data_IF_040220608764
#
_entry.id   IF_040220608764
#
_cell.length_a   1.000
_cell.length_b   1.000
_cell.length_c   1.000
_cell.angle_alpha   90.00
_cell.angle_beta   90.00
_cell.angle_gamma   90.00
#
_symmetry.space_group_name_H-M   'P 1'
#
loop_
_entity.id
_entity.type
_entity.pdbx_description
1 polymer ?
#
# COMPACT_ATOMS: atom_id res chain seq x y z
N UNK A 1 -18.95 68.89 -49.48
CA UNK A 1 -18.98 69.33 -51.23
C UNK A 1 -17.66 68.91 -50.94
N UNK A 2 -17.33 68.35 -52.59
CA UNK A 2 -16.02 68.14 -53.26
C UNK A 2 -14.11 68.08 -52.98
N UNK A 3 -13.89 66.80 -52.44
CA UNK A 3 -12.38 66.53 -53.46
C UNK A 3 -11.36 67.93 -53.64
N UNK A 4 -10.26 67.50 -53.47
CA UNK A 4 -9.30 67.67 -54.45
C UNK A 4 -7.86 66.66 -53.99
N UNK A 5 -7.69 66.41 -54.93
CA UNK A 5 -6.05 65.50 -55.12
C UNK A 5 -5.02 66.89 -55.60
N UNK A 6 -3.82 66.58 -55.59
CA UNK A 6 -2.74 66.75 -56.04
C UNK A 6 -1.90 66.07 -56.07
N UNK A 7 -1.26 65.89 -57.20
CA UNK A 7 0.13 65.28 -57.21
C UNK A 7 1.60 66.02 -57.29
N UNK A 8 2.14 65.13 -56.72
CA UNK A 8 3.93 65.81 -57.76
C UNK A 8 5.03 65.36 -56.80
N UNK A 9 5.72 64.45 -57.28
CA UNK A 9 6.69 64.56 -57.54
C UNK A 9 7.81 64.13 -56.91
N UNK A 10 9.26 63.52 -57.24
CA UNK A 10 10.48 63.07 -56.85
C UNK A 10 11.46 64.16 -56.21
N UNK A 11 12.32 63.52 -55.32
CA UNK A 11 14.04 63.79 -55.38
C UNK A 11 14.17 62.85 -54.04
N UNK A 12 14.43 61.89 -53.61
CA UNK A 12 16.58 61.43 -53.44
C UNK A 12 17.13 62.21 -52.78
N UNK A 13 17.31 60.98 -52.40
CA UNK A 13 18.40 60.85 -51.20
C UNK A 13 18.69 59.71 -50.41
N UNK A 14 19.45 58.78 -50.68
CA UNK A 14 20.04 57.36 -50.56
C UNK A 14 21.02 58.09 -49.28
N UNK A 15 20.11 57.60 -47.74
CA UNK A 15 21.37 57.61 -46.75
C UNK A 15 21.22 55.72 -46.33
N UNK A 16 22.22 55.07 -46.42
CA UNK A 16 22.57 53.68 -45.65
C UNK A 16 22.25 53.99 -44.61
N UNK A 17 21.11 53.67 -43.45
CA UNK A 17 21.75 53.29 -42.10
C UNK A 17 22.13 52.27 -41.46
N UNK A 18 23.47 51.35 -41.39
CA UNK A 18 23.77 50.23 -40.90
C UNK A 18 23.03 50.34 -39.52
N UNK A 19 21.98 48.92 -39.80
CA UNK A 19 21.11 48.28 -38.41
C UNK A 19 22.14 47.30 -37.83
N UNK A 20 22.68 48.04 -36.49
CA UNK A 20 23.67 47.12 -35.50
C UNK A 20 22.52 46.26 -35.36
N UNK A 21 22.02 45.00 -35.79
CA UNK A 21 20.93 44.33 -34.84
C UNK A 21 21.97 44.08 -33.40
N UNK A 22 21.49 43.87 -32.48
CA UNK A 22 22.56 43.75 -31.27
C UNK A 22 21.81 42.49 -30.87
N UNK A 23 22.61 41.44 -30.93
CA UNK A 23 21.90 40.09 -30.56
C UNK A 23 21.92 40.16 -28.93
N UNK A 24 20.98 38.89 -28.50
CA UNK A 24 20.82 39.11 -27.26
C UNK A 24 21.78 37.87 -26.91
N UNK A 25 22.52 38.59 -26.02
CA UNK A 25 24.06 37.75 -24.72
C UNK A 25 22.73 36.23 -24.42
N UNK A 26 23.26 34.76 -24.93
CA UNK A 26 22.83 34.30 -24.04
C UNK A 26 23.52 34.31 -22.86
N UNK A 27 23.00 34.05 -22.03
CA UNK A 27 23.71 33.79 -20.41
C UNK A 27 23.21 32.17 -19.82
N UNK A 28 24.36 31.70 -20.14
CA UNK A 28 24.92 30.29 -20.14
C UNK A 28 25.44 30.25 -18.63
N UNK A 29 24.18 29.66 -18.12
CA UNK A 29 23.98 29.19 -16.65
C UNK A 29 25.03 28.04 -16.32
N UNK A 30 26.37 28.07 -16.25
CA UNK A 30 27.13 27.10 -15.66
C UNK A 30 27.05 25.96 -14.29
N UNK A 31 26.16 25.56 -14.23
CA UNK A 31 25.82 24.54 -13.61
C UNK A 31 27.33 23.77 -13.06
N UNK A 32 27.87 24.11 -11.79
CA UNK A 32 28.92 23.50 -10.98
C UNK A 32 28.24 22.38 -10.12
N UNK A 33 28.21 21.18 -10.72
CA UNK A 33 27.92 19.74 -10.15
C UNK A 33 29.53 19.57 -9.32
N UNK A 34 29.34 19.90 -7.76
CA UNK A 34 30.00 19.22 -7.09
C UNK A 34 29.42 17.88 -6.19
N UNK A 35 29.84 17.11 -7.02
CA UNK A 35 29.82 15.80 -6.71
C UNK A 35 30.55 15.44 -5.76
N UNK A 36 29.81 14.99 -4.42
CA UNK A 36 30.24 13.57 -3.61
C UNK A 36 28.80 12.30 -4.34
N UNK A 37 29.39 11.97 -4.84
CA UNK A 37 28.88 10.87 -5.53
C UNK A 37 28.69 9.85 -4.97
N UNK A 38 27.94 9.27 -4.04
CA UNK A 38 27.33 8.38 -3.01
C UNK A 38 26.44 7.31 -4.42
N UNK A 39 27.58 6.65 -5.10
CA UNK A 39 26.52 5.23 -6.15
C UNK A 39 26.15 4.61 -4.69
N UNK A 40 24.50 5.16 -4.77
CA UNK A 40 23.93 3.93 -3.93
C UNK A 40 23.31 2.71 -4.96
N UNK A 41 24.27 1.89 -5.54
CA UNK A 41 23.86 0.60 -5.94
C UNK A 41 23.51 -0.18 -4.74
N UNK A 42 22.80 0.28 -4.03
CA UNK A 42 21.59 -0.89 -4.06
C UNK A 42 20.27 -0.25 -4.10
N UNK A 43 19.74 -1.25 -4.48
CA UNK A 43 18.23 -1.48 -5.01
C UNK A 43 17.66 -1.44 -3.63
N UNK A 44 17.10 -0.86 -3.12
CA UNK A 44 16.27 -1.05 -1.79
C UNK A 44 15.05 -1.69 -2.22
N UNK A 45 15.46 -2.85 -1.83
CA UNK A 45 14.15 -3.95 -2.00
C UNK A 45 13.22 -3.62 -1.13
N UNK A 46 11.65 -3.55 -1.38
CA UNK A 46 10.86 -3.06 -0.56
C UNK A 46 10.62 -4.21 0.37
N UNK A 47 10.50 -3.99 1.67
CA UNK A 47 10.05 -4.65 2.62
C UNK A 47 9.33 -6.02 2.21
N UNK A 48 9.57 -6.76 1.97
CA UNK A 48 8.18 -8.18 1.71
C UNK A 48 8.72 -9.34 2.69
N UNK A 49 7.37 -9.78 3.47
CA UNK A 49 7.21 -10.76 4.67
C UNK A 49 7.99 -12.08 4.12
N UNK A 50 8.92 -12.24 4.64
CA UNK A 50 10.16 -14.05 4.81
C UNK A 50 8.84 -15.17 5.09
N UNK A 51 8.50 -15.83 4.99
CA UNK A 51 7.82 -17.06 5.22
C UNK A 51 8.20 -18.00 5.40
N UNK A 52 8.12 -19.06 6.72
CA UNK A 52 9.02 -20.14 7.10
C UNK A 52 7.84 -21.47 6.37
N UNK A 53 7.83 -22.20 7.53
CA UNK A 53 7.29 -23.31 7.38
C UNK A 53 5.66 -23.46 7.37
N UNK A 54 5.02 -24.18 6.96
CA UNK A 54 3.20 -24.32 6.85
C UNK A 54 3.21 -24.57 8.67
N UNK A 55 1.73 -23.54 8.72
CA UNK A 55 1.18 -23.54 10.18
C UNK A 55 0.26 -23.25 10.59
N UNK A 56 -1.07 -23.82 11.06
CA UNK A 56 -1.75 -24.25 11.51
C UNK A 56 -2.79 -23.12 11.42
N UNK A 57 -3.64 -23.04 10.45
CA UNK A 57 -4.85 -21.77 10.36
C UNK A 57 -5.08 -21.90 11.91
N UNK A 58 -5.86 -20.13 12.27
CA UNK A 58 -6.59 -19.69 13.32
C UNK A 58 -8.02 -20.85 13.23
N UNK A 59 -8.41 -21.04 14.68
CA UNK A 59 -10.07 -22.43 14.34
C UNK A 59 -11.43 -21.16 13.71
N UNK A 60 -11.20 -20.15 13.93
CA UNK A 60 -12.33 -19.02 13.73
C UNK A 60 -12.08 -18.93 12.04
N UNK A 61 -10.82 -19.09 11.79
CA UNK A 61 -10.55 -19.33 10.43
C UNK A 61 -10.97 -20.51 9.28
N UNK A 62 -10.63 -21.58 9.93
CA UNK A 62 -11.34 -22.91 9.36
C UNK A 62 -13.01 -23.33 9.35
N UNK A 63 -13.28 -22.67 10.81
CA UNK A 63 -15.28 -22.27 10.63
C UNK A 63 -15.15 -21.27 9.57
N UNK A 64 -14.75 -20.15 9.40
CA UNK A 64 -15.43 -19.16 8.55
C UNK A 64 -15.09 -19.71 7.00
N UNK A 65 -14.21 -20.40 6.66
CA UNK A 65 -13.57 -21.13 5.26
C UNK A 65 -15.06 -22.01 4.89
N UNK A 66 -15.60 -22.84 6.31
CA UNK A 66 -16.41 -23.69 6.22
C UNK A 66 -18.01 -22.82 5.69
N UNK A 67 -18.28 -22.11 6.83
CA UNK A 67 -19.23 -21.08 6.63
C UNK A 67 -19.34 -20.38 5.17
N UNK A 68 -18.55 -19.98 4.94
CA UNK A 68 -17.69 -18.77 3.70
C UNK A 68 -17.13 -19.61 2.10
N UNK A 69 -17.49 -20.45 2.05
CA UNK A 69 -16.41 -21.36 1.15
C UNK A 69 -16.40 -20.32 0.13
N UNK A 70 -17.33 -19.25 -0.52
CA UNK A 70 -16.63 -18.87 -1.24
C UNK A 70 -15.46 -17.70 -1.31
N UNK A 71 -15.44 -16.98 0.24
CA UNK A 71 -14.59 -15.90 0.70
C UNK A 71 -13.05 -16.92 0.83
N UNK A 72 -13.17 -17.93 0.45
CA UNK A 72 -11.64 -18.82 0.68
C UNK A 72 -11.32 -19.87 -0.47
N UNK A 73 -11.57 -18.85 -1.83
CA UNK A 73 -11.04 -19.48 -3.22
C UNK A 73 -10.09 -18.77 -3.52
N UNK A 74 -9.35 -19.55 -4.60
CA UNK A 74 -7.70 -18.87 -5.00
C UNK A 74 -8.95 -17.53 -6.62
N UNK A 75 -8.48 -16.57 -6.03
CA UNK A 75 -8.80 -15.53 -7.76
C UNK A 75 -7.36 -14.90 -8.24
N UNK A 76 -7.41 -14.64 -9.10
CA UNK A 76 -6.02 -13.61 -9.74
C UNK A 76 -4.82 -14.33 -10.23
N UNK A 77 -3.66 -13.77 -10.18
CA UNK A 77 -2.16 -14.45 -10.47
C UNK A 77 -1.53 -14.23 -8.72
N UNK A 78 -0.45 -14.91 -8.36
CA UNK A 78 0.59 -14.87 -7.17
C UNK A 78 1.39 -14.05 -7.31
N UNK A 79 1.85 -13.34 -8.74
CA UNK A 79 2.86 -12.46 -8.56
C UNK A 79 2.22 -10.92 -7.75
N UNK A 80 3.38 -10.70 -6.69
CA UNK A 80 3.14 -9.43 -5.79
C UNK A 80 2.11 -8.13 -6.99
N UNK A 81 1.12 -7.77 -6.35
CA UNK A 81 0.29 -6.48 -7.83
C UNK A 81 1.41 -5.49 -8.05
N UNK A 82 1.30 -4.47 -9.07
CA UNK A 82 1.87 -3.57 -9.16
C UNK A 82 0.82 -2.08 -8.55
N UNK A 83 1.69 -1.56 -7.42
CA UNK A 83 1.12 -0.55 -6.63
C UNK A 83 0.71 1.08 -7.52
N UNK A 84 -0.21 0.86 -8.19
CA UNK A 84 -0.59 2.41 -8.76
C UNK A 84 -0.97 3.45 -7.95
N UNK A 85 -1.34 4.71 -8.04
CA UNK A 85 -2.24 5.41 -7.71
C UNK A 85 -3.59 5.22 -7.09
N UNK A 86 -4.24 4.70 -8.24
CA UNK A 86 -5.68 4.23 -8.23
C UNK A 86 -5.47 3.38 -7.21
N UNK A 87 -4.69 2.17 -7.22
CA UNK A 87 -4.81 1.12 -6.60
C UNK A 87 -4.50 1.71 -4.86
N UNK A 88 -3.60 2.67 -4.63
CA UNK A 88 -3.32 2.81 -3.34
C UNK A 88 -4.90 3.77 -2.82
N UNK A 89 -5.09 4.28 -3.56
CA UNK A 89 -6.81 4.56 -3.58
C UNK A 89 -7.64 3.93 -2.85
N UNK A 90 -7.57 2.64 -3.65
CA UNK A 90 -8.40 1.74 -3.07
C UNK A 90 -8.55 1.21 -1.96
N UNK A 91 -6.86 0.81 -1.31
CA UNK A 91 -6.91 0.77 -0.28
C UNK A 91 -7.27 1.85 0.60
N UNK A 92 -6.96 2.89 0.74
CA UNK A 92 -7.42 3.70 1.80
C UNK A 92 -8.74 4.01 1.71
N UNK A 93 -9.37 3.83 0.52
CA UNK A 93 -11.08 3.81 0.14
C UNK A 93 -11.78 2.92 1.09
N UNK A 94 -10.76 1.22 0.89
CA UNK A 94 -11.70 0.40 1.75
C UNK A 94 -11.47 0.68 3.09
N UNK A 95 -10.01 0.96 3.81
CA UNK A 95 -9.02 0.95 4.80
C UNK A 95 -10.52 1.53 5.68
N UNK A 96 -10.36 2.74 5.56
CA UNK A 96 -11.33 3.87 5.90
C UNK A 96 -12.77 3.79 6.30
N UNK A 97 -13.56 3.13 4.78
CA UNK A 97 -14.78 2.87 5.09
C UNK A 97 -14.91 1.57 5.77
N UNK A 98 -13.63 0.83 6.38
CA UNK A 98 -14.64 -0.13 7.02
C UNK A 98 -14.45 0.17 8.60
N UNK A 99 -13.31 0.71 8.49
CA UNK A 99 -13.27 1.18 9.95
C UNK A 99 -14.30 2.32 10.74
N UNK A 100 -14.56 3.03 10.01
CA UNK A 100 -15.49 4.27 10.05
C UNK A 100 -17.05 3.40 9.95
N UNK A 101 -17.59 2.17 9.37
CA UNK A 101 -18.56 1.67 9.59
C UNK A 101 -19.22 0.27 10.24
N UNK A 102 -17.74 -0.23 10.59
CA UNK A 102 -17.81 -1.50 11.75
C UNK A 102 -17.45 -1.08 13.33
N UNK A 103 -18.77 -1.25 14.19
CA UNK A 103 -17.97 -0.55 15.24
C UNK A 103 -17.66 -1.84 16.24
N UNK A 104 -16.08 -1.25 16.67
CA UNK A 104 -15.65 -2.54 17.58
C UNK A 104 -16.33 -2.89 18.61
N UNK A 105 -16.70 -4.26 18.85
CA UNK A 105 -17.35 -4.89 19.79
C UNK A 105 -16.48 -6.48 19.54
N UNK A 106 -16.54 -7.08 21.24
CA UNK A 106 -15.72 -8.09 21.06
C UNK A 106 -16.80 -9.29 20.81
N UNK A 107 -16.59 -10.69 20.09
CA UNK A 107 -17.53 -11.45 19.77
C UNK A 107 -17.91 -12.05 21.36
N UNK A 108 -17.22 -12.06 22.19
CA UNK A 108 -18.09 -12.78 23.78
C UNK A 108 -19.40 -11.40 23.86
N UNK A 109 -18.97 -10.32 23.77
CA UNK A 109 -19.88 -9.11 24.02
C UNK A 109 -21.27 -9.24 22.61
N UNK A 110 -20.58 -9.58 21.44
CA UNK A 110 -22.13 -9.84 20.68
C UNK A 110 -22.46 -10.97 20.10
N UNK A 111 -21.55 -12.06 20.69
CA UNK A 111 -22.40 -13.61 20.29
C UNK A 111 -22.68 -14.48 21.33
N UNK A 112 -21.78 -14.03 23.00
CA UNK A 112 -21.78 -14.74 23.73
C UNK A 112 -20.43 -16.19 23.36
N UNK A 113 -19.42 -15.47 22.70
CA UNK A 113 -18.39 -16.75 22.45
C UNK A 113 -17.18 -16.40 22.06
N UNK A 114 -16.15 -16.98 22.67
CA UNK A 114 -14.77 -17.03 22.26
C UNK A 114 -13.79 -15.81 20.97
N UNK A 115 -14.82 -16.25 20.12
CA UNK A 115 -14.46 -16.45 18.84
C UNK A 115 -15.44 -16.62 17.41
N UNK A 116 -15.66 -15.77 16.74
CA UNK A 116 -16.56 -16.30 15.44
C UNK A 116 -16.48 -15.21 14.75
N UNK A 117 -15.56 -15.74 13.70
CA UNK A 117 -15.10 -15.35 12.86
C UNK A 117 -16.33 -15.16 11.62
N UNK A 118 -16.59 -13.74 10.94
CA UNK A 118 -17.33 -13.77 10.27
C UNK A 118 -17.32 -12.50 8.88
N UNK A 119 -18.60 -12.27 8.50
CA UNK A 119 -18.72 -10.90 7.57
C UNK A 119 -19.81 -10.26 8.43
N UNK A 120 -18.76 -8.71 9.43
CA UNK A 120 -19.40 -7.88 10.03
C UNK A 120 -20.80 -7.32 9.50
N UNK A 121 -21.81 -6.99 10.20
CA UNK A 121 -23.00 -6.49 9.98
C UNK A 121 -23.08 -4.59 11.01
N UNK A 122 -22.05 -3.77 10.77
CA UNK A 122 -21.85 -3.40 11.13
C UNK A 122 -21.05 -3.11 13.21
N UNK A 123 -20.97 -4.15 13.78
CA UNK A 123 -20.55 -5.22 14.39
C UNK A 123 -19.36 -5.94 14.37
N UNK A 124 -18.20 -6.02 15.31
CA UNK A 124 -17.29 -6.96 15.45
C UNK A 124 -15.82 -6.83 16.05
N UNK A 125 -15.24 -7.62 15.64
CA UNK A 125 -13.19 -7.45 16.19
C UNK A 125 -12.65 -7.41 15.01
N UNK A 126 -11.39 -7.51 15.19
CA UNK A 126 -9.98 -7.59 14.61
C UNK A 126 -9.93 -8.00 12.94
N UNK A 127 -10.20 -9.83 13.63
CA UNK A 127 -10.75 -10.42 12.25
C UNK A 127 -12.00 -9.95 11.67
N UNK A 128 -13.10 -9.28 11.89
CA UNK A 128 -14.36 -9.13 10.90
C UNK A 128 -13.41 -8.16 9.77
N UNK A 129 -13.24 -7.31 11.02
CA UNK A 129 -12.89 -5.83 9.94
C UNK A 129 -11.45 -6.53 9.14
N UNK A 130 -11.07 -7.36 9.06
CA UNK A 130 -10.09 -8.34 8.07
C UNK A 130 -10.61 -8.24 6.97
N UNK A 131 -11.73 -9.92 7.36
CA UNK A 131 -12.31 -10.03 6.49
C UNK A 131 -12.93 -8.94 5.80
N UNK A 132 -13.89 -8.28 6.04
CA UNK A 132 -14.95 -7.14 5.66
C UNK A 132 -13.89 -6.22 4.67
N UNK A 133 -12.79 -5.88 4.94
CA UNK A 133 -11.47 -5.29 3.86
C UNK A 133 -11.17 -6.14 2.89
N UNK A 134 -10.81 -7.63 2.82
CA UNK A 134 -10.09 -8.33 1.87
C UNK A 134 -11.35 -8.81 0.75
N UNK A 135 -12.86 -8.86 1.43
CA UNK A 135 -13.83 -8.93 0.54
C UNK A 135 -14.16 -7.89 -0.36
N UNK A 136 -13.87 -6.42 0.35
CA UNK A 136 -14.12 -5.52 -0.63
C UNK A 136 -12.83 -5.22 -1.58
N UNK A 137 -11.94 -5.72 -1.40
CA UNK A 137 -10.72 -5.35 -2.53
C UNK A 137 -10.78 -6.83 -3.27
N UNK A 138 -11.38 -7.76 -2.80
CA UNK A 138 -11.71 -8.82 -4.26
C UNK A 138 -12.43 -8.28 -4.85
N UNK A 139 -13.44 -7.73 -4.07
CA UNK A 139 -14.57 -6.95 -5.56
C UNK A 139 -14.17 -6.86 -6.14
N UNK A 140 -13.16 -5.49 -6.14
CA UNK A 140 -12.35 -4.65 -6.80
C UNK A 140 -11.46 -5.01 -7.82
N UNK A 141 -11.21 -6.72 -7.85
CA UNK A 141 -10.08 -7.23 -8.88
C UNK A 141 -8.94 -7.41 -8.25
N UNK A 142 -8.66 -7.43 -6.75
CA UNK A 142 -7.49 -7.49 -6.39
C UNK A 142 -7.06 -9.39 -5.90
N UNK A 143 -6.24 -9.47 -6.31
CA UNK A 143 -6.13 -11.28 -6.17
C UNK A 143 -5.98 -11.25 -4.47
N UNK A 144 -6.12 -12.87 -4.35
CA UNK A 144 -6.42 -12.91 -3.58
C UNK A 144 -5.42 -13.62 -2.50
N UNK A 145 -4.20 -14.49 -3.81
CA UNK A 145 -2.82 -13.83 -3.14
C UNK A 145 -1.93 -12.52 -2.64
N UNK A 146 -2.46 -11.74 -3.05
CA UNK A 146 -2.11 -10.29 -2.57
C UNK A 146 -3.06 -10.01 -1.39
N UNK A 147 -3.87 -10.67 -0.75
CA UNK A 147 -4.46 -10.25 0.79
C UNK A 147 -4.72 -11.20 1.45
N UNK A 148 -4.09 -11.02 2.28
CA UNK A 148 -3.83 -11.97 3.15
C UNK A 148 -3.90 -11.47 4.70
N UNK A 149 -4.71 -12.31 4.99
CA UNK A 149 -5.36 -12.56 6.62
C UNK A 149 -3.80 -12.73 7.58
N UNK A 150 -3.47 -11.86 8.72
CA UNK A 150 -1.94 -12.19 9.38
C UNK A 150 -2.59 -12.56 10.91
N UNK A 151 -1.99 -12.82 11.53
CA UNK A 151 -1.99 -12.88 12.99
C UNK A 151 -0.91 -12.69 13.49
N UNK A 152 -1.12 -11.44 14.75
CA UNK A 152 0.02 -10.64 14.98
C UNK A 152 0.28 -10.71 16.52
N UNK A 153 1.24 -10.22 17.63
CA UNK A 153 1.21 -9.66 19.07
C UNK A 153 1.16 -7.95 18.14
N UNK A 154 0.51 -7.22 19.28
CA UNK A 154 0.52 -6.16 18.97
C UNK A 154 2.09 -5.28 19.98
N UNK A 155 1.51 -3.93 19.79
CA UNK A 155 2.05 -3.48 20.80
C UNK A 155 2.31 -3.05 22.13
N UNK A 156 1.59 -3.51 22.34
CA UNK A 156 1.06 -4.49 24.19
C UNK A 156 1.09 -5.78 24.31
N UNK A 157 1.55 -6.43 23.07
CA UNK A 157 1.94 -7.82 23.07
C UNK A 157 0.68 -8.63 23.34
N UNK A 158 -0.58 -8.33 23.20
CA UNK A 158 -2.07 -8.69 22.84
C UNK A 158 -2.41 -9.55 21.13
N UNK A 159 -2.95 -10.46 21.19
CA UNK A 159 -3.06 -11.12 20.20
C UNK A 159 -3.84 -10.41 18.71
N UNK A 160 -3.56 -9.92 17.53
CA UNK A 160 -4.37 -9.13 16.92
C UNK A 160 -4.43 -9.50 15.37
N UNK A 161 -5.30 -9.82 14.13
CA UNK A 161 -5.60 -9.65 13.31
C UNK A 161 -5.34 -8.26 12.39
N UNK A 162 -4.68 -8.49 11.35
CA UNK A 162 -4.50 -7.42 10.22
C UNK A 162 -4.54 -8.34 8.97
N UNK A 163 -4.77 -7.07 7.91
CA UNK A 163 -4.82 -7.82 6.86
C UNK A 163 -3.83 -6.63 5.81
N UNK A 164 -2.82 -8.30 5.08
CA UNK A 164 -1.67 -7.96 4.62
C UNK A 164 -1.30 -7.70 3.23
N UNK A 165 -1.49 -6.88 2.64
CA UNK A 165 -1.02 -6.19 1.18
C UNK A 165 -0.28 -6.34 0.60
N UNK A 166 -0.26 -7.53 -0.21
CA UNK A 166 1.37 -7.58 -1.26
C UNK A 166 1.46 -6.63 -2.43
N UNK A 167 2.47 -6.25 -2.66
CA UNK A 167 2.61 -5.26 -3.70
C UNK A 167 3.98 -5.03 -4.25
N UNK A 168 4.60 -4.82 -5.13
CA UNK A 168 5.37 -4.39 -6.02
C UNK A 168 6.47 -3.33 -5.34
N UNK A 169 5.61 -2.73 -3.92
CA UNK A 169 6.51 -1.55 -3.20
C UNK A 169 6.09 -2.31 -1.95
N UNK A 170 6.59 -3.10 -1.56
CA UNK A 170 6.45 -4.27 -0.47
C UNK A 170 4.80 -4.97 0.50
N UNK A 171 4.80 -5.05 1.68
CA UNK A 171 3.82 -5.38 2.45
C UNK A 171 3.33 -4.96 2.87
N UNK A 172 2.30 -3.97 2.94
CA UNK A 172 1.43 -3.26 3.47
C UNK A 172 0.74 -3.49 4.56
N UNK A 173 0.43 -2.94 5.38
CA UNK A 173 -1.08 -3.25 6.57
C UNK A 173 -2.02 -2.73 7.01
N UNK A 174 -3.56 -3.16 6.38
CA UNK A 174 -4.37 -2.40 6.49
C UNK A 174 -4.85 -2.71 8.08
N UNK A 175 -5.57 -1.97 8.98
CA UNK A 175 -5.49 -2.81 10.43
C UNK A 175 -6.84 -1.86 10.66
N UNK A 176 -7.49 -1.91 11.88
CA UNK A 176 -8.32 -1.20 12.69
C UNK A 176 -8.30 -0.43 13.58
N UNK A 177 -7.18 -0.40 14.62
CA UNK A 177 -6.75 0.09 15.34
C UNK A 177 -5.88 1.13 15.01
N UNK A 178 -5.53 1.23 13.52
CA UNK A 178 -4.60 2.38 12.83
C UNK A 178 -5.09 2.50 11.48
N UNK A 179 -5.75 3.82 11.20
CA UNK A 179 -5.96 3.94 10.22
C UNK A 179 -5.00 4.33 8.85
N UNK A 180 -3.85 4.26 9.55
CA UNK A 180 -2.80 4.26 8.50
C UNK A 180 -2.29 3.11 8.00
N UNK A 181 -1.97 3.51 6.78
CA UNK A 181 -1.64 2.14 5.99
C UNK A 181 -0.31 2.51 6.16
N UNK A 182 0.42 1.24 6.95
CA UNK A 182 2.04 1.13 6.59
C UNK A 182 2.69 -0.14 6.39
N UNK A 183 3.90 0.29 5.92
CA UNK A 183 4.47 -1.57 5.66
C UNK A 183 4.74 -1.64 6.75
N UNK A 184 4.50 -3.12 6.58
CA UNK A 184 4.51 -4.15 7.83
C UNK A 184 5.83 -4.14 8.57
N UNK A 185 7.05 -3.89 8.03
CA UNK A 185 8.48 -3.45 8.81
C UNK A 185 8.24 -2.33 9.93
N UNK A 186 7.30 -1.24 9.80
CA UNK A 186 6.74 -0.07 10.12
C UNK A 186 5.85 -0.51 11.56
N UNK A 187 5.10 -0.96 11.25
CA UNK A 187 4.07 -1.15 12.49
C UNK A 187 3.95 -0.89 13.82
N UNK A 188 5.02 -1.56 14.42
CA UNK A 188 6.05 -2.40 15.49
C UNK A 188 5.46 -3.55 15.92
N UNK A 189 4.54 -4.54 14.78
CA UNK A 189 4.44 -5.65 15.48
C UNK A 189 5.02 -7.00 15.22
N UNK A 190 4.57 -7.42 16.24
CA UNK A 190 5.40 -9.12 15.99
C UNK A 190 4.25 -10.02 15.20
N UNK A 191 4.94 -10.76 14.20
CA UNK A 191 4.09 -11.17 13.47
C UNK A 191 4.48 -12.44 13.38
N UNK A 192 3.27 -13.51 13.56
CA UNK A 192 3.60 -14.64 13.54
C UNK A 192 3.18 -15.98 12.71
N UNK A 193 2.03 -15.62 11.80
CA UNK A 193 1.77 -16.10 10.74
C UNK A 193 0.80 -15.39 9.81
N UNK A 194 0.38 -16.21 8.46
CA UNK A 194 -0.44 -15.48 7.97
C UNK A 194 -0.83 -16.83 6.92
N UNK A 195 -1.79 -16.21 6.21
CA UNK A 195 -2.56 -16.78 4.76
C UNK A 195 -1.26 -17.26 3.75
N UNK A 196 -1.49 -18.36 3.32
CA UNK A 196 -0.04 -18.99 2.24
C UNK A 196 -0.78 -17.98 0.83
N UNK A 197 0.35 -17.77 -0.37
CA UNK A 197 0.10 -16.98 -1.31
C UNK A 197 -0.55 -18.38 -2.41
N UNK A 198 -0.75 -19.01 -2.27
CA UNK A 198 -1.21 -20.26 -2.93
C UNK A 198 -2.77 -20.89 -2.98
N UNK A 199 -3.12 -20.60 -1.44
CA UNK A 199 -4.20 -21.66 -1.28
C UNK A 199 -4.37 -20.21 0.45
N UNK A 200 -5.36 -19.98 -0.01
CA UNK A 200 -6.18 -19.02 1.41
C UNK A 200 -6.54 -19.92 2.32
N UNK A 201 -7.16 -21.02 2.37
CA UNK A 201 -7.42 -21.77 3.39
C UNK A 201 -5.93 -22.33 4.37
N UNK A 202 -4.73 -22.15 3.75
CA UNK A 202 -3.62 -22.82 4.07
C UNK A 202 -2.73 -21.59 4.89
N UNK A 203 -1.67 -21.69 5.96
CA UNK A 203 -0.74 -20.74 6.72
C UNK A 203 0.39 -21.15 6.49
N UNK A 204 1.05 -20.24 6.86
CA UNK A 204 3.01 -19.91 6.67
C UNK A 204 2.89 -19.22 8.10
N UNK A 205 4.22 -19.68 8.40
CA UNK A 205 4.80 -18.76 9.55
C UNK A 205 5.57 -18.22 9.03
N UNK A 206 5.90 -16.74 9.95
CA UNK A 206 6.82 -15.49 8.95
C UNK A 206 7.74 -15.99 9.89
N UNK A 207 8.45 -15.44 9.15
CA UNK A 207 9.91 -15.32 9.67
C UNK A 207 10.77 -14.06 10.27
N UNK A 208 10.29 -13.61 11.27
CA UNK A 208 10.38 -11.92 11.43
C UNK A 208 12.01 -12.04 12.11
N UNK A 209 12.59 -11.60 11.21
CA UNK A 209 13.99 -11.51 12.34
C UNK A 209 14.12 -10.25 12.60
N UNK A 210 13.26 -9.32 12.73
CA UNK A 210 13.09 -8.09 13.84
C UNK A 210 13.28 -8.95 15.11
N UNK A 211 12.34 -9.55 15.11
CA UNK A 211 11.80 -10.54 16.44
C UNK A 211 12.83 -11.59 16.58
N UNK A 212 13.71 -11.89 16.81
CA UNK A 212 14.87 -13.22 17.24
C UNK A 212 14.16 -13.11 18.60
N UNK A 213 14.13 -14.76 18.06
CA UNK A 213 13.95 -15.60 19.77
C UNK A 213 14.68 -15.44 20.78
N UNK A 214 14.33 -15.15 21.71
CA UNK A 214 15.79 -15.11 22.93
C UNK A 214 15.59 -16.83 23.46
N UNK A 215 17.47 -16.70 23.20
CA UNK A 215 17.90 -17.87 23.97
C UNK A 215 17.25 -18.60 24.87
N UNK A 216 17.46 -19.57 25.86
CA UNK A 216 17.15 -19.72 27.34
C UNK A 216 17.76 -18.87 28.07
N UNK A 217 18.66 -18.15 27.80
CA UNK A 217 19.61 -17.23 28.44
C UNK A 217 18.97 -15.63 28.43
N UNK A 218 18.01 -15.53 27.61
CA UNK A 218 17.14 -13.90 27.61
C UNK A 218 18.16 -13.17 26.21
N UNK A 219 18.87 -14.05 25.39
CA UNK A 219 19.68 -12.84 24.50
C UNK A 219 19.28 -13.58 23.08
N UNK A 220 19.49 -12.61 22.34
CA UNK A 220 19.06 -12.54 20.72
C UNK A 220 20.09 -13.69 20.33
N UNK A 221 19.32 -14.95 19.65
CA UNK A 221 20.17 -15.44 18.76
C UNK A 221 21.09 -15.15 17.73
#
# INVERSE_FOLDING_TARGET
MRLNRVTGTMLGAAFALAVFVAAPAEVQAQQKSSGLGIRITGSISAPVMRTGRYASPPIGHRAFCKSFPGECVVHGGRSPLPLTPSRWQDLVRVNNYVNDTVKAVTDEEYYGQEEVWTLPQGYGDCEDYVLLKRKQLVARGWPTSDLLVAVVFDEVGAGHAVLVVRTDRGDYVLDNKVSDIRLWSETGYRYVKRQDIADPKKWVAIDDSRWQPLDATGRVR
#
